data_IF_813810824966
#
_entry.id   IF_813810824966
#
_cell.length_a   1.000
_cell.length_b   1.000
_cell.length_c   1.000
_cell.angle_alpha   90.00
_cell.angle_beta   90.00
_cell.angle_gamma   90.00
#
_symmetry.space_group_name_H-M   'P 1'
#
loop_
_entity.id
_entity.type
_entity.pdbx_description
1 polymer ?
#
# COMPACT_ATOMS: atom_id res chain seq x y z
N UNK A 1 -5.85 -3.64 15.55
CA UNK A 1 -4.57 -4.69 14.96
C UNK A 1 -3.29 -4.57 14.41
N UNK A 2 -2.61 -3.32 15.08
CA UNK A 2 -1.40 -3.17 14.24
C UNK A 2 -0.21 -3.57 14.12
N UNK A 3 -0.26 -4.99 15.34
CA UNK A 3 0.83 -5.69 15.41
C UNK A 3 0.98 -6.47 14.37
N UNK A 4 -0.13 -6.99 13.55
CA UNK A 4 -0.51 -7.84 12.08
C UNK A 4 0.43 -6.99 11.47
N UNK A 5 0.86 -5.24 11.38
CA UNK A 5 1.72 -4.65 10.11
C UNK A 5 2.69 -4.05 10.97
N UNK A 6 3.55 -5.45 11.68
CA UNK A 6 4.50 -4.70 11.90
C UNK A 6 5.81 -5.57 11.09
N UNK A 7 6.88 -5.24 10.05
CA UNK A 7 7.25 -5.92 9.05
C UNK A 7 8.12 -7.75 9.83
N UNK A 8 8.51 -7.77 11.21
CA UNK A 8 8.88 -8.93 11.62
C UNK A 8 7.92 -9.78 12.16
N UNK A 9 6.34 -9.82 12.19
CA UNK A 9 5.24 -9.70 12.69
C UNK A 9 5.50 -11.37 11.67
N UNK A 10 5.64 -12.55 12.69
CA UNK A 10 5.56 -14.06 12.26
C UNK A 10 6.71 -14.53 11.27
N UNK A 11 8.15 -13.28 11.48
CA UNK A 11 9.22 -13.44 10.72
C UNK A 11 8.83 -12.83 8.93
N UNK A 12 7.87 -12.08 9.26
CA UNK A 12 7.51 -11.24 7.79
C UNK A 12 6.70 -11.71 6.90
N UNK A 13 6.42 -13.46 6.88
CA UNK A 13 6.06 -14.53 6.25
C UNK A 13 4.57 -14.26 5.82
N UNK A 14 3.22 -14.00 6.29
CA UNK A 14 2.75 -13.01 6.10
C UNK A 14 2.59 -12.40 5.26
N UNK A 15 3.25 -11.18 5.55
CA UNK A 15 3.21 -10.30 4.97
C UNK A 15 3.94 -10.13 3.18
N UNK A 16 4.40 -10.92 3.33
CA UNK A 16 5.03 -11.61 1.82
C UNK A 16 4.33 -12.33 0.89
N UNK A 17 3.25 -13.27 1.86
CA UNK A 17 2.46 -13.86 1.29
C UNK A 17 1.08 -13.43 0.55
N UNK A 18 0.78 -11.90 1.48
CA UNK A 18 -0.24 -11.20 1.10
C UNK A 18 0.36 -10.74 -0.13
N UNK A 19 1.13 -10.10 0.21
CA UNK A 19 1.92 -8.69 -0.85
C UNK A 19 2.15 -9.65 -2.32
N UNK A 20 2.55 -10.94 -2.37
CA UNK A 20 2.64 -11.73 -3.34
C UNK A 20 1.38 -11.85 -4.20
N UNK A 21 0.48 -12.29 -3.30
CA UNK A 21 -0.90 -13.02 -3.46
C UNK A 21 -1.58 -11.72 -4.57
N UNK A 22 -1.85 -10.78 -3.78
CA UNK A 22 -2.66 -9.60 -4.72
C UNK A 22 -1.42 -9.02 -5.65
N UNK A 23 -0.07 -9.08 -5.61
CA UNK A 23 0.61 -8.13 -6.72
C UNK A 23 0.46 -9.17 -7.76
N UNK A 24 0.12 -10.60 -7.23
CA UNK A 24 0.08 -11.48 -8.73
C UNK A 24 -0.92 -10.79 -9.24
N UNK A 25 -2.27 -10.84 -8.50
CA UNK A 25 -3.25 -10.62 -9.41
C UNK A 25 -3.27 -8.98 -9.73
N UNK A 26 -2.95 -8.05 -9.46
CA UNK A 26 -2.38 -7.09 -9.90
C UNK A 26 -1.62 -6.37 -11.30
N UNK A 27 -0.70 -7.64 -11.46
CA UNK A 27 0.21 -7.78 -12.70
C UNK A 27 -0.85 -8.60 -13.74
N UNK A 28 -1.14 -9.28 -13.08
CA UNK A 28 -2.60 -9.94 -14.47
C UNK A 28 -3.52 -9.05 -14.92
N UNK A 29 -3.80 -8.10 -13.81
CA UNK A 29 -4.89 -7.60 -14.64
C UNK A 29 -4.54 -6.45 -15.28
N UNK A 30 -3.09 -5.33 -14.81
CA UNK A 30 -2.99 -4.55 -15.14
C UNK A 30 -1.96 -4.85 -16.53
N UNK A 31 -0.95 -6.02 -16.76
CA UNK A 31 -0.20 -6.55 -17.81
C UNK A 31 -0.31 -7.71 -18.54
N UNK A 32 -1.58 -7.81 -18.46
CA UNK A 32 -1.95 -9.49 -19.39
C UNK A 32 -3.63 -9.11 -19.82
N UNK A 33 -4.46 -8.65 -19.00
CA UNK A 33 -5.81 -8.76 -19.10
C UNK A 33 -6.27 -7.35 -19.85
N UNK A 34 -5.43 -6.42 -19.42
CA UNK A 34 -5.83 -4.61 -19.72
C UNK A 34 -4.60 -4.20 -20.54
N UNK A 35 -4.94 -3.05 -20.73
CA UNK A 35 -4.27 -2.25 -21.94
C UNK A 35 -3.73 -0.83 -20.79
N UNK A 36 -2.37 -0.77 -20.78
CA UNK A 36 -2.12 -0.20 -19.11
C UNK A 36 -0.90 0.84 -20.13
N UNK A 37 -1.65 1.75 -19.78
CA UNK A 37 -0.32 3.45 -19.96
C UNK A 37 0.05 3.71 -19.06
N UNK A 38 1.32 3.86 -18.77
CA UNK A 38 2.32 4.37 -17.56
C UNK A 38 3.34 5.74 -18.33
N UNK A 39 3.16 7.03 -17.61
CA UNK A 39 3.96 7.84 -18.26
C UNK A 39 4.61 7.97 -16.73
N UNK A 40 6.07 8.46 -16.88
CA UNK A 40 7.53 8.76 -15.91
C UNK A 40 7.45 7.59 -15.13
N UNK A 41 7.15 6.48 -15.50
CA UNK A 41 7.70 5.14 -14.59
C UNK A 41 8.99 5.15 -14.01
N UNK A 42 10.11 5.66 -14.92
CA UNK A 42 11.28 5.60 -14.54
C UNK A 42 11.67 6.70 -12.94
N UNK A 43 11.36 7.91 -13.18
CA UNK A 43 10.52 8.84 -12.35
C UNK A 43 10.65 7.95 -10.95
N UNK A 44 9.21 7.64 -10.84
CA UNK A 44 8.34 6.81 -9.97
C UNK A 44 9.48 6.00 -9.23
N UNK A 45 9.84 4.54 -9.79
CA UNK A 45 10.83 3.67 -9.43
C UNK A 45 12.03 4.54 -9.04
N UNK A 46 12.70 5.40 -9.13
CA UNK A 46 13.71 6.27 -8.81
C UNK A 46 13.59 6.50 -7.32
N UNK A 47 12.16 7.29 -7.01
CA UNK A 47 11.91 8.04 -6.07
C UNK A 47 11.70 6.80 -4.85
N UNK A 48 11.20 5.75 -5.63
CA UNK A 48 10.99 4.51 -4.33
C UNK A 48 12.14 3.84 -4.00
N UNK A 49 13.38 3.67 -4.90
CA UNK A 49 14.25 2.33 -4.53
C UNK A 49 15.13 3.32 -3.87
N UNK A 50 15.77 5.06 -4.77
CA UNK A 50 16.72 5.96 -4.45
C UNK A 50 16.40 7.24 -3.54
N UNK A 51 15.47 7.37 -2.77
CA UNK A 51 15.28 8.24 -1.80
C UNK A 51 16.34 8.12 -1.04
N UNK A 52 16.79 9.73 -0.09
CA UNK A 52 17.82 9.26 0.51
C UNK A 52 17.06 8.95 2.01
N UNK A 53 17.42 8.06 3.13
CA UNK A 53 17.20 7.04 3.76
C UNK A 53 16.63 8.35 5.16
N UNK A 54 15.53 8.07 5.98
CA UNK A 54 14.43 8.90 6.66
C UNK A 54 13.63 9.88 5.79
N UNK A 55 14.01 10.28 4.46
CA UNK A 55 12.83 11.16 3.43
C UNK A 55 11.57 10.23 3.21
N UNK A 56 10.49 10.82 3.59
CA UNK A 56 9.47 9.97 2.95
C UNK A 56 8.77 10.12 1.48
N UNK A 57 8.01 9.32 1.25
CA UNK A 57 7.27 9.50 0.00
C UNK A 57 5.70 9.55 0.00
N UNK A 58 4.95 10.73 -0.17
CA UNK A 58 3.88 10.50 -0.28
C UNK A 58 3.15 10.71 -2.11
N UNK A 59 2.15 9.78 -2.06
CA UNK A 59 1.88 9.51 -3.39
C UNK A 59 -0.08 10.27 -3.15
N UNK A 60 -0.37 11.23 -4.00
CA UNK A 60 -1.65 11.79 -4.41
C UNK A 60 -2.42 11.12 -5.61
N UNK A 61 -3.21 10.14 -5.74
CA UNK A 61 -4.24 10.11 -6.33
C UNK A 61 -5.70 10.11 -6.50
N UNK A 62 -6.12 10.42 -7.63
CA UNK A 62 -7.79 10.62 -7.57
C UNK A 62 -8.16 8.80 -7.10
N UNK A 63 -8.87 8.60 -7.19
CA UNK A 63 -9.51 7.25 -6.47
C UNK A 63 -11.02 6.93 -7.29
N UNK A 64 -10.99 6.01 -8.10
CA UNK A 64 -12.42 5.93 -8.80
C UNK A 64 -12.73 4.72 -8.75
N UNK A 65 -11.52 3.56 -7.87
CA UNK A 65 -12.62 2.09 -7.67
C UNK A 65 -11.82 1.19 -6.89
N UNK A 66 -12.12 0.52 -6.37
CA UNK A 66 -11.96 -0.21 -5.15
C UNK A 66 -10.25 -1.16 -5.61
N UNK A 67 -10.09 -1.21 -6.84
CA UNK A 67 -9.03 -1.90 -7.79
C UNK A 67 -8.08 -1.22 -8.30
N UNK A 68 -7.80 0.50 -7.76
CA UNK A 68 -6.97 0.99 -7.84
C UNK A 68 -6.27 0.76 -7.19
N UNK A 69 -5.53 0.59 -6.04
CA UNK A 69 -5.14 0.34 -4.48
C UNK A 69 -3.57 -0.84 -4.82
N UNK A 70 -4.50 -2.45 -5.94
CA UNK A 70 -3.52 -3.69 -6.31
C UNK A 70 -3.29 -2.98 -7.17
N UNK A 71 -4.19 -2.73 -8.68
CA UNK A 71 -4.41 -2.97 -9.81
C UNK A 71 -3.19 -1.76 -10.74
N UNK A 72 -2.98 -0.37 -9.86
CA UNK A 72 -2.38 0.40 -10.57
C UNK A 72 -0.92 0.12 -10.60
N UNK A 73 -0.21 -0.61 -9.21
CA UNK A 73 1.08 -1.01 -8.85
C UNK A 73 1.06 -2.06 -10.07
N UNK A 74 0.59 -2.82 -10.52
CA UNK A 74 0.84 -4.11 -11.71
C UNK A 74 1.18 -3.98 -12.57
N UNK A 75 1.40 -2.64 -13.26
CA UNK A 75 2.02 -1.98 -14.70
C UNK A 75 3.67 -2.96 -14.92
N UNK A 76 3.69 -2.82 -16.22
CA UNK A 76 5.04 -3.66 -16.36
C UNK A 76 6.34 -2.97 -16.23
N UNK A 77 7.13 -3.62 -15.50
CA UNK A 77 8.69 -3.29 -14.88
C UNK A 77 8.19 -2.86 -13.61
N UNK A 78 7.01 -2.85 -12.78
CA UNK A 78 6.85 -2.06 -11.24
C UNK A 78 7.40 -3.86 -10.52
N UNK A 79 8.29 -3.41 -9.46
CA UNK A 79 8.80 -4.85 -8.82
C UNK A 79 7.76 -4.90 -7.86
N UNK A 80 6.52 -5.66 -7.61
CA UNK A 80 5.48 -5.57 -6.98
C UNK A 80 5.67 -6.21 -6.03
N UNK A 81 6.36 -7.32 -6.33
CA UNK A 81 6.42 -8.55 -5.15
C UNK A 81 7.67 -8.03 -3.98
N UNK A 82 8.37 -6.80 -4.26
CA UNK A 82 8.79 -6.51 -2.99
C UNK A 82 8.71 -5.35 -1.90
N UNK A 83 8.49 -6.03 -0.37
CA UNK A 83 7.28 -6.01 0.70
C UNK A 83 8.46 -4.21 0.79
N UNK A 84 9.38 -3.98 0.66
CA UNK A 84 10.55 -2.81 1.32
C UNK A 84 9.95 -1.24 0.84
N UNK A 85 9.60 -1.91 -0.56
CA UNK A 85 8.74 -0.74 -1.55
C UNK A 85 7.67 -1.08 -1.75
N UNK A 86 6.94 -1.62 -0.84
CA UNK A 86 4.92 -1.65 -0.88
C UNK A 86 4.73 -0.30 0.31
N UNK A 87 3.79 0.30 -0.36
CA UNK A 87 3.49 1.24 -0.18
C UNK A 87 2.20 1.43 1.17
N UNK A 88 2.47 2.41 2.69
CA UNK A 88 1.19 2.14 3.11
C UNK A 88 0.22 2.79 2.71
N UNK A 89 -0.79 2.31 2.26
CA UNK A 89 -2.19 2.71 2.10
C UNK A 89 -3.21 3.55 2.77
N UNK A 90 -4.22 4.32 3.49
CA UNK A 90 -5.21 4.80 3.61
C UNK A 90 -6.39 3.96 3.15
N UNK A 91 -6.73 3.17 3.75
CA UNK A 91 -8.15 2.26 3.07
C UNK A 91 -9.58 2.76 4.41
N UNK A 92 -10.73 2.41 3.26
CA UNK A 92 -11.92 2.60 4.27
C UNK A 92 -12.23 1.82 5.11
N UNK A 93 -12.30 2.25 7.02
CA UNK A 93 -12.51 1.16 8.16
C UNK A 93 -13.68 0.55 7.41
N UNK A 94 -14.85 1.26 7.38
CA UNK A 94 -16.18 0.29 7.38
C UNK A 94 -15.85 -1.08 5.93
N UNK A 95 -15.10 -0.73 4.90
CA UNK A 95 -15.24 -1.31 3.78
C UNK A 95 -14.33 -2.49 4.17
N UNK A 96 -13.03 -2.01 4.30
CA UNK A 96 -12.04 -2.85 4.54
C UNK A 96 -11.68 -3.72 6.06
N UNK A 97 -12.18 -3.10 7.02
CA UNK A 97 -12.02 -3.64 8.04
C UNK A 97 -13.51 -3.81 9.13
N UNK A 98 -13.96 -5.00 7.80
CA UNK A 98 -15.69 -5.11 8.49
C UNK A 98 -15.58 -6.63 9.49
N UNK A 99 -14.41 -7.43 9.67
CA UNK A 99 -14.17 -8.86 10.26
C UNK A 99 -12.73 -8.70 10.76
N UNK A 100 -12.87 -9.62 11.59
CA UNK A 100 -10.92 -9.76 11.52
C UNK A 100 -10.39 -10.53 10.89
N UNK A 101 -10.26 -11.39 10.03
CA UNK A 101 -9.67 -12.09 8.75
C UNK A 101 -9.28 -10.61 7.86
N UNK A 102 -10.58 -10.09 7.61
CA UNK A 102 -10.31 -9.13 6.78
C UNK A 102 -9.29 -7.91 6.93
N UNK A 103 -9.46 -7.50 8.56
CA UNK A 103 -8.74 -6.52 9.18
C UNK A 103 -6.89 -7.57 9.28
N UNK A 104 -6.86 -8.21 9.17
CA UNK A 104 -5.55 -9.15 9.57
C UNK A 104 -5.11 -8.87 8.07
N UNK A 105 -5.94 -9.46 6.86
CA UNK A 105 -5.11 -8.94 5.41
C UNK A 105 -4.82 -7.91 4.81
N UNK A 106 -5.66 -6.96 5.49
CA UNK A 106 -5.57 -5.25 5.42
C UNK A 106 -4.56 -5.03 6.13
N UNK A 107 -4.24 -5.28 7.23
CA UNK A 107 -3.49 -4.69 8.26
C UNK A 107 -1.45 -5.12 7.76
N UNK A 108 -2.13 -6.69 7.27
CA UNK A 108 -0.38 -7.53 6.53
C UNK A 108 -0.32 -6.74 5.53
N UNK A 109 -1.30 -6.38 4.93
CA UNK A 109 -1.18 -5.23 3.76
C UNK A 109 -0.48 -4.46 3.68
N UNK A 110 -0.36 -3.71 4.66
CA UNK A 110 0.26 -2.41 4.55
C UNK A 110 -0.99 -1.26 4.77
N UNK A 111 -2.19 -1.51 4.82
CA UNK A 111 -3.87 -0.36 4.92
C UNK A 111 -3.72 -0.46 6.47
N UNK A 112 -4.11 1.16 6.09
CA UNK A 112 -4.47 1.76 7.69
C UNK A 112 -6.09 2.34 7.55
N UNK A 113 -6.78 1.83 8.49
CA UNK A 113 -7.85 1.86 8.43
C UNK A 113 -7.96 3.79 8.60
N UNK A 114 -9.09 4.17 7.86
CA UNK A 114 -9.64 5.46 7.84
C UNK A 114 -10.85 5.71 7.75
N UNK A 115 -11.64 6.44 8.85
CA UNK A 115 -13.17 6.52 9.41
C UNK A 115 -13.49 7.92 8.46
N UNK A 116 -14.46 7.42 7.70
CA UNK A 116 -14.85 8.29 6.75
C UNK A 116 -15.65 9.05 7.65
N UNK A 117 -15.75 10.63 7.15
CA UNK A 117 -16.41 11.63 7.64
C UNK A 117 -15.84 12.01 9.33
N UNK A 118 -14.75 11.19 9.75
CA UNK A 118 -13.94 11.48 10.97
C UNK A 118 -13.40 12.84 10.91
N UNK A 119 -13.01 13.08 9.64
CA UNK A 119 -12.22 14.36 9.77
C UNK A 119 -11.02 13.79 9.88
N UNK A 120 -9.39 15.07 9.65
CA UNK A 120 -8.53 14.27 9.48
C UNK A 120 -7.22 14.30 10.65
N UNK A 121 -8.19 14.42 11.94
CA UNK A 121 -7.98 14.22 13.41
C UNK A 121 -8.25 12.87 13.65
N UNK A 122 -7.85 12.01 13.76
CA UNK A 122 -8.25 10.46 14.17
C UNK A 122 -7.13 9.91 14.50
N UNK A 123 -6.72 9.14 15.23
CA UNK A 123 -5.88 8.18 15.73
C UNK A 123 -4.89 7.29 14.82
N UNK A 124 -5.59 6.73 13.44
CA UNK A 124 -4.28 6.33 12.12
C UNK A 124 -4.06 7.34 11.24
N UNK A 125 -4.55 8.47 11.93
CA UNK A 125 -4.03 9.66 10.97
C UNK A 125 -2.66 9.74 11.40
N UNK A 126 -2.41 9.87 12.62
CA UNK A 126 -1.30 10.13 13.46
C UNK A 126 -0.09 8.97 12.98
N UNK A 127 -0.93 7.47 13.07
CA UNK A 127 0.10 6.10 12.37
C UNK A 127 0.63 6.31 11.17
N UNK A 128 -0.35 7.13 10.12
CA UNK A 128 0.26 7.60 8.24
C UNK A 128 1.33 8.34 8.96
N UNK A 129 1.74 9.41 9.81
CA UNK A 129 2.66 10.71 10.42
C UNK A 129 3.30 9.81 10.86
N UNK A 130 3.48 8.57 11.59
CA UNK A 130 4.70 7.89 12.08
C UNK A 130 5.50 7.21 11.18
N UNK A 131 4.69 6.64 9.92
CA UNK A 131 4.99 5.89 8.56
C UNK A 131 5.88 7.08 8.07
N UNK A 132 5.29 8.25 8.05
CA UNK A 132 6.15 9.55 7.31
C UNK A 132 7.58 9.93 7.72
N UNK A 133 7.14 10.14 8.92
CA UNK A 133 8.83 10.50 10.15
C UNK A 133 9.70 9.02 9.79
N UNK A 134 9.21 7.97 9.54
CA UNK A 134 10.08 7.42 9.37
C UNK A 134 10.71 6.65 8.33
N UNK A 135 10.30 7.74 7.43
CA UNK A 135 10.89 7.38 6.12
C UNK A 135 10.15 6.90 4.70
N UNK A 136 8.93 6.19 5.58
CA UNK A 136 8.01 5.23 4.61
C UNK A 136 7.48 6.11 3.25
N UNK A 137 7.14 5.42 2.45
CA UNK A 137 6.03 5.60 1.29
C UNK A 137 4.21 5.68 2.18
N UNK A 138 3.70 6.47 1.82
CA UNK A 138 2.27 6.52 1.92
C UNK A 138 1.55 7.11 1.05
N UNK A 139 0.10 6.70 0.55
CA UNK A 139 -0.51 6.69 -0.60
C UNK A 139 -1.53 7.10 -0.14
N UNK A 140 -2.27 8.08 -0.89
CA UNK A 140 -3.72 8.75 -0.89
C UNK A 140 -4.60 8.92 -1.81
#
# INVERSE_FOLDING_TARGET
MEWAARADHLRGIPRKLVIATIGSFAKTVASLINTTSVHNADTLLRLVRSRPQGIPLITVSNHMSTLDDPVMWGFKGFPIFDTNIARWVLAAQDICFKNPLYSYVFRTGKCIPITRGGGIYQEHMNEALERLNSGEWVSM
#
